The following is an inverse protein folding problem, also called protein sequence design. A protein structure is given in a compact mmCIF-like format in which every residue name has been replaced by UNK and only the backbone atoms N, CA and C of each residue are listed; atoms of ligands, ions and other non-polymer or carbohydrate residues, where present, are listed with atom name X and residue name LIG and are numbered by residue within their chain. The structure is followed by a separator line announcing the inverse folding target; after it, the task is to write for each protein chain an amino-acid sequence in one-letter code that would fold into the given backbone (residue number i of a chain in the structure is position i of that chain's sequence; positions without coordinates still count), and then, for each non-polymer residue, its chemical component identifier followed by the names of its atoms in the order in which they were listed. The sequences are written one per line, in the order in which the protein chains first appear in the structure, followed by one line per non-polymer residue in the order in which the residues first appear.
data_IF_957927139759
#
_entry.id   IF_957927139759
#
_cell.length_a   1.000
_cell.length_b   1.000
_cell.length_c   1.000
_cell.angle_alpha   90.00
_cell.angle_beta   90.00
_cell.angle_gamma   90.00
#
_symmetry.space_group_name_H-M   'P 1'
#
loop_
_entity.id
_entity.type
_entity.pdbx_description
1 polymer ?
#
# COMPACT_ATOMS: atom_id res chain seq x y z
N UNK A 1 6.46 18.11 -13.15
CA UNK A 1 6.71 17.01 -13.22
C UNK A 1 5.84 16.28 -12.57
N UNK A 2 5.07 15.15 -13.43
CA UNK A 2 3.94 14.23 -13.10
C UNK A 2 4.34 13.61 -11.79
N UNK A 3 3.67 13.16 -10.72
CA UNK A 3 3.86 11.91 -9.82
C UNK A 3 3.05 10.87 -10.35
N UNK A 4 3.35 9.60 -10.12
CA UNK A 4 3.07 8.55 -10.52
C UNK A 4 3.00 7.24 -9.21
N UNK A 5 1.96 6.88 -8.99
CA UNK A 5 1.88 5.82 -8.19
C UNK A 5 1.42 4.09 -8.95
N UNK A 6 2.06 3.68 -8.68
CA UNK A 6 1.38 2.19 -8.88
C UNK A 6 0.84 1.04 -8.36
N UNK A 7 0.09 0.69 -8.41
CA UNK A 7 -1.47 0.05 -7.58
C UNK A 7 -1.47 -1.60 -7.69
N UNK A 8 -1.64 -1.93 -6.45
CA UNK A 8 -2.23 -3.35 -6.66
C UNK A 8 -0.37 -3.79 -6.08
N UNK A 9 0.42 -4.02 -5.87
CA UNK A 9 1.64 -4.19 -5.41
C UNK A 9 1.54 -5.62 -4.53
N UNK A 10 1.54 -6.88 -4.74
CA UNK A 10 1.18 -7.93 -3.97
C UNK A 10 2.62 -8.85 -3.55
N UNK A 11 3.80 -8.32 -4.49
CA UNK A 11 4.79 -8.91 -3.54
C UNK A 11 6.43 -8.14 -4.39
N UNK A 12 7.43 -8.44 -3.47
CA UNK A 12 8.57 -7.68 -3.42
C UNK A 12 9.43 -7.37 -4.71
N UNK A 13 9.31 -8.34 -5.50
CA UNK A 13 9.76 -8.08 -6.67
C UNK A 13 9.41 -7.10 -7.93
N UNK A 14 7.95 -7.09 -7.95
CA UNK A 14 7.40 -5.99 -8.41
C UNK A 14 7.06 -4.75 -7.58
N UNK A 15 7.71 -4.89 -6.44
CA UNK A 15 7.96 -3.69 -5.66
C UNK A 15 9.07 -2.68 -6.17
N UNK A 16 9.77 -3.27 -5.77
CA UNK A 16 11.78 -2.93 -6.67
C UNK A 16 11.57 -2.71 -8.02
N UNK A 17 11.12 -3.48 -8.56
CA UNK A 17 10.70 -2.94 -10.06
C UNK A 17 10.19 -2.01 -10.75
N UNK A 18 9.11 -1.28 -9.94
CA UNK A 18 7.99 -0.14 -10.22
C UNK A 18 9.32 0.75 -9.32
N UNK A 19 9.78 0.46 -8.31
CA UNK A 19 10.91 1.75 -8.27
C UNK A 19 11.99 1.97 -8.58
N UNK A 20 12.84 1.04 -9.55
CA UNK A 20 13.72 1.12 -10.26
C UNK A 20 12.94 2.34 -11.32
N UNK A 21 11.66 1.66 -11.39
CA UNK A 21 10.89 2.65 -12.99
C UNK A 21 10.70 3.99 -12.96
N UNK A 22 11.27 4.80 -11.33
CA UNK A 22 10.85 5.94 -11.00
C UNK A 22 9.35 5.94 -10.35
N UNK A 23 8.90 5.24 -9.91
CA UNK A 23 7.51 4.80 -8.94
C UNK A 23 7.98 6.08 -7.95
N UNK A 24 6.67 6.84 -7.85
CA UNK A 24 6.82 8.07 -6.37
C UNK A 24 5.71 7.20 -4.84
N UNK A 25 5.04 6.53 -5.54
CA UNK A 25 4.43 5.95 -4.52
C UNK A 25 4.07 4.36 -5.02
N UNK A 26 3.62 3.40 -3.75
CA UNK A 26 3.56 2.34 -3.90
C UNK A 26 1.89 2.04 -3.64
N UNK A 27 1.11 0.88 -3.85
CA UNK A 27 -0.18 0.76 -3.73
C UNK A 27 -0.42 -0.47 -3.16
N UNK A 28 -0.99 -0.76 -1.77
CA UNK A 28 -1.18 -2.20 -1.47
C UNK A 28 -2.52 -2.11 -0.87
N UNK A 29 -3.51 -3.12 -1.34
CA UNK A 29 -4.92 -3.47 -1.11
C UNK A 29 -5.31 -4.72 -0.17
N UNK A 30 -6.08 -3.98 0.88
CA UNK A 30 -6.20 -4.09 2.29
C UNK A 30 -7.59 -4.73 2.29
N UNK A 31 -8.16 -5.06 0.94
CA UNK A 31 -9.46 -5.44 0.71
C UNK A 31 -9.80 -6.83 0.13
N UNK A 32 -10.82 -7.47 1.41
CA UNK A 32 -10.64 -9.15 0.96
C UNK A 32 -11.18 -8.78 -0.35
N UNK A 33 -11.46 -10.64 -1.22
CA UNK A 33 -11.75 -10.91 -2.28
C UNK A 33 -11.79 -10.28 -3.41
N UNK A 34 -10.76 -8.97 -3.27
CA UNK A 34 -10.12 -8.94 -4.56
C UNK A 34 -8.67 -9.69 -4.97
N UNK A 35 -8.18 -9.95 -6.24
CA UNK A 35 -7.21 -10.65 -6.73
C UNK A 35 -5.91 -10.32 -6.56
N UNK A 36 -5.87 -8.66 -5.91
CA UNK A 36 -4.67 -8.28 -5.39
C UNK A 36 -4.41 -8.02 -3.60
N UNK A 37 -5.44 -8.30 -3.11
CA UNK A 37 -6.00 -8.67 -1.78
C UNK A 37 -4.18 -8.80 -0.75
N UNK A 38 -3.67 -8.14 -0.12
CA UNK A 38 -2.62 -8.51 0.88
C UNK A 38 -2.75 -8.02 2.12
N UNK A 39 -1.95 -9.03 2.55
CA UNK A 39 -1.97 -9.06 4.45
C UNK A 39 -1.31 -8.30 4.80
N UNK A 40 -1.09 -7.56 6.22
CA UNK A 40 -0.10 -6.79 6.60
C UNK A 40 0.77 -7.48 7.04
N UNK A 41 1.25 -8.86 7.56
CA UNK A 41 2.31 -9.56 7.54
C UNK A 41 3.24 -9.59 6.07
N UNK A 42 2.62 -9.71 4.63
CA UNK A 42 3.33 -9.63 3.57
C UNK A 42 3.67 -8.31 3.08
N UNK A 43 3.01 -7.64 3.46
CA UNK A 43 3.58 -5.78 3.11
C UNK A 43 4.65 -4.83 4.19
N UNK A 44 4.32 -5.51 5.69
CA UNK A 44 5.32 -4.95 6.49
C UNK A 44 7.02 -5.22 5.94
N UNK A 45 7.51 -5.98 5.40
CA UNK A 45 8.84 -6.49 5.21
C UNK A 45 8.76 -5.86 3.61
N UNK A 46 7.91 -5.50 2.59
CA UNK A 46 8.18 -4.69 1.60
C UNK A 46 8.46 -3.45 1.54
N UNK A 47 7.55 -2.99 2.12
CA UNK A 47 7.67 -1.81 2.71
C UNK A 47 8.89 -0.86 3.78
N UNK A 48 9.99 -2.16 4.40
CA UNK A 48 10.75 -1.94 4.87
C UNK A 48 11.99 -1.58 4.18
N UNK A 49 11.56 -2.60 2.82
CA UNK A 49 12.70 -2.99 1.87
C UNK A 49 12.68 -1.30 0.86
N UNK A 50 11.94 -0.90 0.85
CA UNK A 50 10.96 0.67 -0.02
C UNK A 50 12.40 1.51 0.15
N UNK A 51 13.14 2.07 -0.40
CA UNK A 51 14.22 3.24 -0.26
C UNK A 51 13.17 4.48 0.17
N UNK A 52 14.38 5.51 0.54
CA UNK A 52 13.47 7.00 0.97
C UNK A 52 12.77 7.25 -0.15
N UNK A 53 11.91 8.47 0.15
CA UNK A 53 10.98 9.09 -0.71
C UNK A 53 9.82 8.42 -1.68
N UNK A 54 9.58 7.05 -1.32
CA UNK A 54 8.67 5.74 -1.85
C UNK A 54 7.59 6.16 -1.13
N UNK A 55 6.38 6.62 -1.15
CA UNK A 55 5.49 6.78 -0.72
C UNK A 55 3.75 5.38 -0.89
N UNK A 56 4.40 4.28 0.59
CA UNK A 56 3.67 3.12 1.02
C UNK A 56 2.10 3.92 1.22
N UNK A 57 1.11 3.38 0.17
CA UNK A 57 -0.64 3.50 0.30
C UNK A 57 -1.19 2.35 0.59
N UNK A 58 -2.07 2.38 1.84
CA UNK A 58 -2.71 1.19 1.68
C UNK A 58 -4.08 2.22 1.40
N UNK A 59 -4.70 1.07 0.15
CA UNK A 59 -5.72 0.73 -0.14
C UNK A 59 -7.00 0.27 1.04
N UNK A 60 -8.10 1.00 1.31
CA UNK A 60 -9.15 0.22 2.07
C UNK A 60 -10.63 0.73 1.69
N UNK A 61 -11.82 0.31 1.66
CA UNK A 61 -12.90 -0.11 1.59
C UNK A 61 -13.86 -0.13 2.77
N UNK A 62 -14.44 0.86 3.04
CA UNK A 62 -14.92 1.11 4.39
C UNK A 62 -15.06 0.22 5.22
N UNK A 63 -13.78 0.22 5.68
CA UNK A 63 -13.49 -0.62 6.75
C UNK A 63 -13.52 0.37 8.37
N UNK A 64 -13.78 -0.37 9.41
CA UNK A 64 -14.02 0.28 10.29
C UNK A 64 -12.39 0.92 10.82
N UNK A 65 -12.26 2.39 11.71
CA UNK A 65 -11.56 3.14 11.50
C UNK A 65 -9.90 2.57 12.45
N UNK A 66 -10.99 1.50 13.40
CA UNK A 66 -9.82 0.73 14.47
C UNK A 66 -8.57 -0.24 13.40
N UNK A 67 -9.47 -0.81 12.17
CA UNK A 67 -8.57 -1.92 11.47
C UNK A 67 -7.30 -0.82 10.42
N UNK A 68 -8.14 0.04 9.87
CA UNK A 68 -7.23 0.93 8.73
C UNK A 68 -6.31 1.16 10.03
N UNK A 69 -6.11 2.15 10.86
CA UNK A 69 -5.09 2.49 12.19
C UNK A 69 -4.07 1.44 12.42
N UNK A 70 -4.77 -0.40 12.62
CA UNK A 70 -4.03 -0.96 12.62
C UNK A 70 -2.72 -1.49 12.07
N UNK A 71 -3.86 -1.47 10.45
CA UNK A 71 -2.89 -1.93 9.27
C UNK A 71 -1.79 -1.03 9.03
N UNK A 72 -2.18 0.58 9.34
CA UNK A 72 -1.34 1.61 8.73
C UNK A 72 0.06 1.15 10.08
N UNK A 73 0.07 1.07 11.06
CA UNK A 73 0.39 0.76 12.09
C UNK A 73 1.61 0.00 12.19
N UNK A 74 0.98 -1.81 11.30
CA UNK A 74 1.65 -2.61 11.22
C UNK A 74 2.22 -2.61 10.01
N UNK A 75 2.09 -1.92 9.35
CA UNK A 75 2.95 -1.63 7.98
C UNK A 75 3.64 -1.09 7.84
N UNK A 76 3.84 0.15 8.39
CA UNK A 76 4.14 1.42 8.41
C UNK A 76 4.09 2.21 6.89
N UNK A 77 2.42 2.42 6.87
CA UNK A 77 1.55 2.73 5.89
C UNK A 77 2.24 4.60 6.15
N UNK A 78 2.42 5.19 5.04
CA UNK A 78 2.73 6.99 4.71
C UNK A 78 1.80 7.45 4.03
N UNK A 79 0.70 6.63 3.68
CA UNK A 79 -0.92 6.70 3.34
C UNK A 79 -1.80 6.15 3.00
N UNK A 80 -2.60 6.63 3.19
CA UNK A 80 -4.30 5.64 3.12
C UNK A 80 -5.26 6.74 2.29
N UNK A 81 -5.64 5.53 1.13
CA UNK A 81 -6.19 5.65 0.37
C UNK A 81 -7.86 5.06 0.36
N UNK A 82 -8.65 6.01 0.68
CA UNK A 82 -10.20 5.42 0.71
C UNK A 82 -10.93 4.96 -0.60
N UNK A 83 -11.07 4.18 -0.95
CA UNK A 83 -12.57 4.07 -1.79
C UNK A 83 -13.93 3.50 -1.69
N UNK A 84 -14.23 3.19 -0.78
CA UNK A 84 -15.37 3.03 -0.53
C UNK A 84 -16.70 4.26 -0.34
N UNK A 85 -17.63 4.56 0.50
CA UNK A 85 -18.21 5.60 0.72
C UNK A 85 -17.86 6.01 2.38
N UNK A 86 -16.62 6.36 2.67
CA UNK A 86 -16.38 6.37 4.08
C UNK A 86 -16.63 8.00 4.75
N UNK A 87 -16.78 8.12 5.78
CA UNK A 87 -17.95 8.81 6.76
C UNK A 87 -16.83 9.33 7.95
#
# INVERSE_FOLDING_TARGET
MTRVKICGITNIDDAMLAVDAGADALGFIFVENTPRFVTPDKVAPIVRALPPFVTPVGIFWDHPMGHVKAVAEACGLRALQFHGDEK
#
